data_IF_066159982322
#
_entry.id   IF_066159982322
#
_cell.length_a   1.000
_cell.length_b   1.000
_cell.length_c   1.000
_cell.angle_alpha   90.00
_cell.angle_beta   90.00
_cell.angle_gamma   90.00
#
_symmetry.space_group_name_H-M   'P 1'
#
loop_
_entity.id
_entity.type
_entity.pdbx_description
1 polymer ?
#
# COMPACT_ATOMS: atom_id res chain seq x y z
N UNK A 1 15.72 17.99 -23.50
CA UNK A 1 14.75 19.00 -22.89
C UNK A 1 13.86 17.69 -22.56
N UNK A 2 13.44 16.86 -22.12
CA UNK A 2 12.29 16.39 -21.88
C UNK A 2 11.23 16.58 -20.47
N UNK A 3 10.27 17.01 -21.27
CA UNK A 3 8.91 17.14 -20.54
C UNK A 3 8.58 15.98 -19.65
N UNK A 4 8.81 15.84 -18.87
CA UNK A 4 8.17 14.44 -17.96
C UNK A 4 6.37 15.41 -17.59
N UNK A 5 5.41 15.16 -18.00
CA UNK A 5 4.58 15.35 -18.08
C UNK A 5 3.91 13.83 -17.04
N UNK A 6 4.03 14.61 -15.22
CA UNK A 6 3.10 13.34 -14.89
C UNK A 6 1.85 13.28 -15.27
N UNK A 7 1.78 12.31 -16.12
CA UNK A 7 0.93 11.43 -15.95
C UNK A 7 -0.46 10.89 -14.65
N UNK A 8 -0.93 12.28 -13.86
CA UNK A 8 -1.87 11.29 -12.95
C UNK A 8 -2.78 10.51 -13.56
N UNK A 9 -2.78 8.98 -13.09
CA UNK A 9 -3.61 8.38 -13.20
C UNK A 9 -4.79 8.68 -12.60
N UNK A 10 -6.25 8.77 -13.92
CA UNK A 10 -7.15 9.04 -13.27
C UNK A 10 -8.49 7.87 -13.91
N UNK A 11 -7.70 6.60 -13.71
CA UNK A 11 -8.42 5.34 -14.01
C UNK A 11 -9.84 4.98 -14.00
N UNK A 12 -10.34 3.88 -14.30
CA UNK A 12 -11.51 3.41 -14.30
C UNK A 12 -11.34 2.58 -12.34
N UNK A 13 -10.07 2.13 -12.10
CA UNK A 13 -9.85 1.37 -11.21
C UNK A 13 -9.14 2.38 -10.22
N UNK A 14 -8.96 4.41 -10.05
CA UNK A 14 -8.21 5.08 -9.52
C UNK A 14 -8.73 4.40 -7.87
N UNK A 15 -9.52 4.17 -7.34
CA UNK A 15 -10.19 4.05 -5.87
C UNK A 15 -9.33 2.54 -5.69
N UNK A 16 -9.48 1.69 -6.73
CA UNK A 16 -9.26 0.58 -6.18
C UNK A 16 -7.48 0.36 -5.89
N UNK A 17 -6.69 0.92 -6.42
CA UNK A 17 -5.33 1.26 -7.06
C UNK A 17 -4.96 1.98 -5.70
N UNK A 18 -5.52 3.15 -5.16
CA UNK A 18 -5.14 3.94 -4.13
C UNK A 18 -5.22 2.89 -2.85
N UNK A 19 -6.78 2.56 -2.50
CA UNK A 19 -7.04 1.71 -1.32
C UNK A 19 -6.09 0.59 -1.23
N UNK A 20 -5.61 -0.36 -2.37
CA UNK A 20 -4.68 -1.12 -2.32
C UNK A 20 -3.01 -1.16 -1.50
N UNK A 21 -3.03 0.80 -2.42
CA UNK A 21 -1.11 0.73 -1.85
C UNK A 21 -1.48 1.56 -0.59
N UNK A 22 -2.06 2.34 -0.25
CA UNK A 22 -2.10 2.48 1.16
C UNK A 22 -2.75 1.82 2.08
N UNK A 23 -3.47 1.08 2.21
CA UNK A 23 -3.59 -0.57 2.94
C UNK A 23 -2.67 -1.41 2.95
N UNK A 24 -2.23 -1.30 2.36
CA UNK A 24 -0.38 -2.17 1.93
C UNK A 24 0.36 -1.60 2.69
N UNK A 25 0.82 -0.04 2.75
CA UNK A 25 1.43 0.66 3.95
C UNK A 25 0.84 0.24 4.98
N UNK A 26 0.03 0.05 5.47
CA UNK A 26 -0.68 0.03 6.96
C UNK A 26 -0.85 -1.43 7.33
N UNK A 27 -0.88 -2.56 6.17
CA UNK A 27 -0.61 -3.56 6.64
C UNK A 27 0.72 -4.50 7.70
N UNK A 28 0.14 -5.29 8.55
CA UNK A 28 0.77 -5.70 9.51
C UNK A 28 2.17 -6.16 8.67
N UNK A 29 2.38 -6.69 7.40
CA UNK A 29 3.78 -6.84 6.82
C UNK A 29 4.72 -5.77 6.71
N UNK A 30 3.89 -4.94 6.15
CA UNK A 30 4.75 -3.36 6.00
C UNK A 30 5.15 -2.43 7.24
N UNK A 31 3.96 -2.10 8.05
CA UNK A 31 4.20 -1.41 8.51
C UNK A 31 5.01 -1.55 9.57
N UNK A 32 5.57 -2.63 10.65
CA UNK A 32 5.93 -3.27 11.44
C UNK A 32 7.66 -3.08 10.43
N UNK A 33 7.79 -3.46 9.20
CA UNK A 33 9.26 -3.20 8.77
C UNK A 33 9.41 -2.05 8.39
N UNK A 34 8.63 -1.12 8.14
CA UNK A 34 9.03 -0.07 6.79
C UNK A 34 9.30 1.00 8.97
N UNK A 35 10.65 1.18 8.59
CA UNK A 35 11.03 2.08 9.89
C UNK A 35 10.54 3.73 9.95
N UNK A 36 10.57 4.28 8.86
CA UNK A 36 10.09 5.13 9.12
C UNK A 36 8.49 5.46 9.50
N UNK A 37 7.89 4.56 8.28
CA UNK A 37 5.97 4.88 8.99
C UNK A 37 5.99 4.53 10.07
N UNK A 38 6.76 3.33 10.62
CA UNK A 38 6.19 2.75 11.95
C UNK A 38 6.55 3.85 13.13
N UNK A 39 8.03 4.91 13.19
CA UNK A 39 8.12 5.30 13.43
C UNK A 39 6.90 6.34 13.89
N UNK A 40 6.11 7.30 12.87
CA UNK A 40 5.24 8.32 12.66
C UNK A 40 4.08 7.66 13.58
N UNK A 41 3.82 6.32 13.15
CA UNK A 41 2.51 5.80 13.47
C UNK A 41 2.71 5.28 15.11
N UNK A 42 3.58 4.96 15.19
CA UNK A 42 3.95 4.82 17.02
C UNK A 42 3.87 6.12 18.17
N UNK A 43 4.63 7.10 17.36
CA UNK A 43 4.65 8.18 18.42
C UNK A 43 2.80 8.71 17.93
N UNK A 44 2.54 8.44 17.38
CA UNK A 44 1.16 9.37 17.04
C UNK A 44 -0.37 8.39 17.20
N UNK A 45 -0.11 7.62 18.38
CA UNK A 45 -1.60 7.12 18.38
C UNK A 45 -2.16 6.31 17.22
N UNK A 46 -1.37 5.78 16.38
CA UNK A 46 -1.38 5.19 15.11
C UNK A 46 -1.76 6.23 13.83
N UNK A 47 -1.97 7.33 14.68
CA UNK A 47 -2.40 8.47 12.95
C UNK A 47 -0.80 8.57 12.08
N UNK A 48 -1.61 8.69 11.21
CA UNK A 48 -0.29 9.08 10.27
C UNK A 48 -0.89 10.42 9.03
N UNK A 49 -0.10 11.44 9.22
CA UNK A 49 -1.02 12.53 7.80
C UNK A 49 -0.82 12.03 6.49
N UNK A 50 -2.46 12.18 5.75
CA UNK A 50 -2.50 11.84 4.47
C UNK A 50 -1.54 12.60 3.33
N UNK A 51 -0.95 13.47 3.96
CA UNK A 51 -0.10 14.38 2.82
C UNK A 51 1.31 13.65 2.97
N UNK A 52 2.02 12.84 4.59
CA UNK A 52 2.84 12.27 4.14
C UNK A 52 2.99 10.95 3.25
N UNK A 53 1.47 10.70 3.56
CA UNK A 53 1.40 9.18 2.67
C UNK A 53 1.44 9.86 1.51
N UNK A 54 1.08 11.07 0.36
CA UNK A 54 0.92 11.17 -0.87
C UNK A 54 2.14 11.71 -0.90
N UNK A 55 3.36 11.76 -0.29
CA UNK A 55 4.74 12.13 -0.68
C UNK A 55 5.22 10.95 -1.05
N UNK A 56 4.67 9.69 -0.77
CA UNK A 56 5.13 7.98 -1.42
C UNK A 56 5.76 7.75 -2.73
N UNK A 57 6.57 7.23 -2.73
CA UNK A 57 7.28 6.92 -4.45
C UNK A 57 5.51 6.52 -5.13
N UNK A 58 5.24 5.95 -4.89
CA UNK A 58 4.05 4.95 -5.69
C UNK A 58 2.47 5.61 -5.59
N UNK A 59 2.17 6.39 -4.51
CA UNK A 59 1.62 7.28 -4.19
C UNK A 59 1.85 8.95 -5.00
N UNK A 60 2.59 9.24 -5.27
CA UNK A 60 2.93 10.77 -5.77
C UNK A 60 2.02 10.89 -7.36
N UNK A 61 1.75 9.68 -8.05
CA UNK A 61 0.77 9.65 -9.32
C UNK A 61 -0.58 9.95 -8.92
N UNK A 62 -0.65 9.60 -8.05
CA UNK A 62 -2.53 9.67 -7.45
C UNK A 62 -2.55 11.07 -6.78
N UNK A 63 -3.50 12.05 -8.15
CA UNK A 63 -3.63 13.16 -7.82
C UNK A 63 -5.31 13.25 -8.55
N UNK A 64 -6.39 13.99 -7.80
CA UNK A 64 -5.96 15.19 -6.77
C UNK A 64 -6.48 14.40 -5.54
N UNK A 65 -5.97 15.07 -4.45
CA UNK A 65 -5.80 14.75 -2.91
C UNK A 65 -7.34 14.34 -2.49
N UNK A 66 -8.58 14.76 -2.97
CA UNK A 66 -9.76 14.85 -2.86
C UNK A 66 -10.40 13.51 -3.42
N UNK A 67 -10.21 13.10 -4.36
CA UNK A 67 -10.17 11.76 -4.75
C UNK A 67 -9.44 10.23 -4.22
N UNK A 68 -8.57 10.77 -3.50
CA UNK A 68 -7.84 9.92 -2.23
C UNK A 68 -8.84 9.74 -1.46
N UNK A 69 -8.63 10.87 -0.92
CA UNK A 69 -9.63 10.63 0.21
C UNK A 69 -10.95 9.94 0.09
N UNK A 70 -11.87 10.52 -1.24
CA UNK A 70 -12.94 9.62 -1.53
C UNK A 70 -12.89 8.20 -1.29
N UNK A 71 -11.94 7.91 -2.01
CA UNK A 71 -11.38 6.40 -1.75
C UNK A 71 -10.75 5.46 -0.45
N UNK A 72 -10.18 6.56 0.37
CA UNK A 72 -9.84 5.74 1.61
C UNK A 72 -11.08 5.91 2.41
N UNK A 73 -12.00 6.60 2.13
CA UNK A 73 -13.36 6.68 2.85
C UNK A 73 -14.09 5.55 2.99
N UNK A 74 -14.03 4.42 1.62
CA UNK A 74 -14.51 3.10 1.60
C UNK A 74 -13.73 1.75 1.79
N UNK A 75 -12.50 2.33 2.71
CA UNK A 75 -11.79 1.24 2.83
C UNK A 75 -12.40 0.45 4.31
N UNK A 76 -12.44 -0.75 4.66
CA UNK A 76 -12.60 -1.56 5.36
C UNK A 76 -11.59 -1.23 6.60
N UNK A 77 -10.13 -1.39 6.12
CA UNK A 77 -8.76 -1.43 7.41
C UNK A 77 -8.59 -0.43 8.02
N UNK A 78 -8.76 0.93 7.04
CA UNK A 78 -8.12 2.16 7.29
C UNK A 78 -9.34 2.95 7.84
N UNK A 79 -9.04 4.32 8.64
CA UNK A 79 -9.92 4.94 9.16
C UNK A 79 -9.25 6.65 9.02
N UNK A 80 -10.43 7.58 8.57
CA UNK A 80 -9.67 8.78 8.09
C UNK A 80 -10.57 10.19 9.58
N UNK A 81 -9.49 10.71 9.79
CA UNK A 81 -9.91 11.84 11.31
C UNK A 81 -11.24 12.58 10.74
N UNK A 82 -12.14 13.02 11.01
CA UNK A 82 -13.23 14.20 11.11
C UNK A 82 -13.09 14.80 9.59
N UNK A 83 -11.71 15.39 10.12
CA UNK A 83 -11.25 16.58 8.92
C UNK A 83 -10.57 15.97 7.42
N UNK A 84 -10.21 14.84 7.56
CA UNK A 84 -9.71 13.77 6.25
C UNK A 84 -8.25 14.28 6.32
N UNK A 85 -7.50 14.73 7.38
CA UNK A 85 -6.29 14.88 6.76
C UNK A 85 -5.01 13.85 7.11
N UNK A 86 -5.47 13.12 8.57
CA UNK A 86 -4.69 12.12 9.02
C UNK A 86 -5.60 10.81 8.49
N UNK A 87 -4.66 9.54 8.92
CA UNK A 87 -4.80 7.87 8.40
C UNK A 87 -4.29 7.07 9.40
N UNK A 88 -5.77 6.27 10.26
CA UNK A 88 -4.80 5.06 10.76
C UNK A 88 -5.51 4.00 10.86
N UNK A 89 -5.18 3.12 10.98
CA UNK A 89 -5.31 1.68 11.14
C UNK A 89 -6.87 1.12 11.84
N UNK A 90 -8.05 0.66 11.51
CA UNK A 90 -9.23 0.18 12.19
C UNK A 90 -8.63 -1.05 13.26
N UNK A 91 -8.20 -1.66 12.92
CA UNK A 91 -7.42 -2.97 13.47
C UNK A 91 -6.18 -2.74 13.89
N UNK A 92 -6.02 -3.19 15.44
CA UNK A 92 -4.61 -3.24 16.33
C UNK A 92 -3.46 -3.98 14.65
N UNK A 93 -2.12 -3.34 15.03
CA UNK A 93 -1.23 -4.35 14.33
C UNK A 93 -0.77 -5.42 15.34
N UNK A 94 -0.80 -6.68 14.61
CA UNK A 94 -0.66 -7.72 14.89
C UNK A 94 0.99 -8.11 15.93
N UNK A 95 1.09 -8.93 16.98
CA UNK A 95 2.26 -9.21 17.15
C UNK A 95 3.40 -9.16 16.16
N UNK A 96 4.91 -8.81 16.60
CA UNK A 96 5.47 -8.65 15.27
C UNK A 96 5.90 -10.16 15.32
N UNK A 97 6.32 -11.34 16.55
CA UNK A 97 6.91 -12.85 16.42
C UNK A 97 5.76 -13.11 15.48
N UNK A 98 4.41 -13.28 15.58
CA UNK A 98 3.38 -13.19 14.44
C UNK A 98 3.62 -13.16 13.59
N UNK A 99 3.95 -12.13 12.58
CA UNK A 99 4.06 -11.63 11.64
C UNK A 99 5.24 -12.22 11.08
N UNK A 100 6.46 -12.49 11.65
CA UNK A 100 7.63 -12.82 11.72
C UNK A 100 7.80 -14.13 11.47
N UNK A 101 6.70 -14.82 11.71
CA UNK A 101 6.55 -16.42 11.67
C UNK A 101 5.95 -16.88 10.72
N UNK A 102 4.72 -16.15 9.95
CA UNK A 102 3.59 -16.15 9.23
C UNK A 102 4.39 -15.57 8.08
N UNK A 103 5.45 -14.55 7.78
CA UNK A 103 6.53 -14.11 6.81
C UNK A 103 7.27 -15.23 6.43
N UNK A 104 8.01 -16.16 7.18
CA UNK A 104 8.80 -17.59 6.79
C UNK A 104 8.17 -18.42 6.35
N UNK A 105 7.10 -18.95 7.00
CA UNK A 105 6.35 -19.92 6.26
C UNK A 105 5.68 -19.86 5.03
N UNK A 106 5.16 -18.51 4.78
CA UNK A 106 4.52 -18.32 3.36
C UNK A 106 5.36 -17.14 2.30
N UNK A 107 6.82 -17.52 2.61
CA UNK A 107 7.51 -17.02 1.68
C UNK A 107 8.30 -18.09 0.51
N UNK A 108 7.72 -17.64 -0.57
CA UNK A 108 8.12 -18.54 -1.86
C UNK A 108 9.34 -17.77 -2.63
N UNK A 109 10.64 -18.72 -2.71
CA UNK A 109 11.41 -17.88 -3.90
C UNK A 109 11.55 -18.52 -5.15
N UNK A 110 11.38 -17.89 -5.96
CA UNK A 110 11.30 -18.51 -7.58
C UNK A 110 12.20 -17.05 -8.22
N UNK A 111 12.94 -18.22 -8.87
CA UNK A 111 13.74 -17.63 -10.07
C UNK A 111 13.76 -17.55 -11.63
N UNK A 112 14.79 -16.86 -12.04
CA UNK A 112 14.60 -17.08 -13.96
C UNK A 112 13.71 -16.11 -14.50
N UNK A 113 13.31 -15.29 -13.74
CA UNK A 113 12.50 -14.41 -14.32
C UNK A 113 13.88 -13.20 -15.66
N UNK A 114 13.12 -12.62 -16.54
CA UNK A 114 13.89 -11.83 -17.08
C UNK A 114 13.74 -10.17 -16.15
N UNK A 115 15.28 -9.75 -16.40
CA UNK A 115 15.94 -8.58 -16.12
C UNK A 115 15.02 -7.42 -16.43
N UNK A 116 13.90 -7.51 -17.32
CA UNK A 116 13.33 -5.93 -18.00
C UNK A 116 11.39 -6.11 -17.15
N UNK A 117 11.29 -7.18 -16.70
CA UNK A 117 9.76 -7.63 -16.18
C UNK A 117 9.51 -5.96 -15.56
N UNK A 118 8.42 -6.05 -15.06
CA UNK A 118 7.86 -4.37 -14.10
C UNK A 118 7.52 -5.35 -13.23
N UNK A 119 7.18 -4.76 -11.67
CA UNK A 119 6.42 -5.42 -10.52
C UNK A 119 5.27 -5.89 -11.42
N UNK A 120 4.37 -5.41 -11.95
CA UNK A 120 3.38 -4.97 -12.00
C UNK A 120 2.83 -6.54 -12.98
N UNK A 121 4.21 -6.86 -13.80
CA UNK A 121 4.04 -7.64 -14.61
C UNK A 121 4.56 -9.44 -13.60
N UNK A 122 5.23 -9.27 -12.33
CA UNK A 122 5.35 -10.37 -11.66
C UNK A 122 4.10 -10.43 -11.09
N UNK A 123 3.41 -9.54 -10.56
CA UNK A 123 2.13 -9.32 -9.61
C UNK A 123 1.39 -10.18 -10.31
N UNK A 124 0.94 -9.81 -11.65
CA UNK A 124 0.36 -9.88 -12.69
C UNK A 124 0.53 -11.91 -13.05
N UNK A 125 1.49 -12.47 -13.05
CA UNK A 125 2.09 -14.08 -13.62
C UNK A 125 1.76 -14.55 -12.14
N UNK A 126 1.84 -13.99 -10.77
CA UNK A 126 1.84 -14.38 -9.40
C UNK A 126 0.43 -14.70 -9.41
N UNK A 127 -0.37 -13.81 -9.23
CA UNK A 127 -1.85 -14.15 -9.28
C UNK A 127 -2.56 -15.14 -10.36
N UNK A 128 -1.92 -15.12 -11.98
CA UNK A 128 -2.76 -15.79 -12.96
C UNK A 128 -2.13 -17.22 -12.30
N UNK A 129 -0.89 -18.05 -12.19
CA UNK A 129 -0.23 -18.90 -11.81
C UNK A 129 -0.20 -19.61 -10.78
N UNK A 130 -0.41 -18.78 -9.87
CA UNK A 130 0.04 -19.52 -8.72
C UNK A 130 -1.19 -19.50 -7.50
N UNK A 131 -2.22 -18.08 -7.75
CA UNK A 131 -2.80 -17.58 -7.06
C UNK A 131 -4.26 -18.16 -7.46
N UNK A 132 -4.16 -18.12 -8.80
CA UNK A 132 -5.30 -18.69 -9.65
C UNK A 132 -5.67 -20.64 -9.00
N UNK A 133 -3.86 -20.99 -9.25
CA UNK A 133 -4.37 -22.49 -8.95
C UNK A 133 -4.42 -23.15 -7.28
N UNK A 134 -4.75 -22.12 -7.05
CA UNK A 134 -4.94 -22.20 -5.11
C UNK A 134 -6.65 -22.44 -4.81
N UNK A 135 -7.24 -21.86 -5.77
CA UNK A 135 -8.44 -21.14 -5.97
C UNK A 135 -9.74 -22.50 -5.64
#
# INVERSE_FOLDING_TARGET
MHESGEKFIVSKDFEEKVKKQVEFYFSDSNLQSDKFLWKIYEANDGWVELKTILTFGRMRQYRPEEKVIEALQKSDKLVLSSNNEMIRRKDPVKDFNEVKNTKKRNTLHIEGFPKDLSQEDVENWVNEKIVGELA
#
